data_IF_889508758925
#
_entry.id   IF_889508758925
#
_cell.length_a   1.000
_cell.length_b   1.000
_cell.length_c   1.000
_cell.angle_alpha   90.00
_cell.angle_beta   90.00
_cell.angle_gamma   90.00
#
_symmetry.space_group_name_H-M   'P 1'
#
loop_
_entity.id
_entity.type
_entity.pdbx_description
1 polymer ?
#
# COMPACT_ATOMS: atom_id res chain seq x y z
N UNK A 1 18.97 -5.36 -5.40
CA UNK A 1 18.90 -5.46 -3.50
C UNK A 1 17.51 -5.45 -3.16
N UNK A 2 16.79 -6.21 -2.78
CA UNK A 2 15.81 -6.13 -2.28
C UNK A 2 15.80 -5.11 -0.92
N UNK A 3 14.88 -3.91 -1.67
CA UNK A 3 14.37 -3.16 -0.31
C UNK A 3 13.83 -3.75 1.18
N UNK A 4 14.85 -3.34 2.39
CA UNK A 4 14.11 -3.80 3.61
C UNK A 4 12.56 -3.41 3.75
N UNK A 5 12.52 -2.39 3.16
CA UNK A 5 11.10 -1.86 3.09
C UNK A 5 9.88 -2.57 2.59
N UNK A 6 10.35 -3.12 1.53
CA UNK A 6 9.71 -3.78 0.44
C UNK A 6 9.27 -5.26 1.21
N UNK A 7 10.17 -5.88 1.86
CA UNK A 7 10.40 -7.28 2.51
C UNK A 7 9.16 -7.14 3.45
N UNK A 8 9.60 -5.68 4.08
CA UNK A 8 8.65 -5.89 5.55
C UNK A 8 7.38 -5.49 4.95
N UNK A 9 7.06 -4.89 3.89
CA UNK A 9 5.47 -4.82 3.20
C UNK A 9 4.73 -5.81 2.93
N UNK A 10 5.59 -6.19 2.24
CA UNK A 10 5.15 -7.92 1.58
C UNK A 10 4.49 -8.94 3.41
N UNK A 11 5.57 -8.78 4.12
CA UNK A 11 5.43 -9.82 5.06
C UNK A 11 4.40 -8.88 6.50
N UNK A 12 3.87 -8.03 6.14
CA UNK A 12 3.35 -6.95 6.85
C UNK A 12 3.13 -6.70 8.38
N UNK A 13 4.73 -6.21 8.17
CA UNK A 13 5.94 -5.88 9.77
C UNK A 13 5.67 -4.47 9.60
N UNK A 14 5.00 -4.35 10.20
CA UNK A 14 4.76 -2.65 10.46
C UNK A 14 5.64 -1.70 11.24
N UNK A 15 5.98 -2.74 12.35
CA UNK A 15 7.23 -2.00 13.29
C UNK A 15 8.58 -1.74 12.63
N UNK A 16 8.68 -2.45 11.05
CA UNK A 16 10.27 -2.61 10.37
C UNK A 16 9.67 -1.19 9.93
N UNK A 17 9.03 -0.87 9.15
CA UNK A 17 8.30 -0.04 8.55
C UNK A 17 8.26 1.31 9.21
N UNK A 18 7.79 1.28 10.60
CA UNK A 18 8.05 2.33 11.62
C UNK A 18 9.56 2.93 11.89
N UNK A 19 10.56 1.94 11.70
CA UNK A 19 11.64 1.92 12.19
C UNK A 19 12.51 2.57 10.94
N UNK A 20 12.23 1.95 10.31
CA UNK A 20 13.00 2.78 8.41
C UNK A 20 12.36 4.26 8.41
N UNK A 21 10.80 4.14 8.87
CA UNK A 21 10.90 6.66 8.43
C UNK A 21 10.90 6.90 9.88
N UNK A 22 11.59 6.34 10.96
CA UNK A 22 12.07 7.09 12.08
C UNK A 22 13.22 7.14 11.88
N UNK A 23 14.28 6.82 10.55
CA UNK A 23 15.06 7.15 9.76
C UNK A 23 15.22 7.26 8.69
N UNK A 24 14.16 8.39 8.07
CA UNK A 24 14.28 8.75 7.03
C UNK A 24 14.74 7.58 5.58
N UNK A 25 14.40 6.50 5.73
CA UNK A 25 14.68 5.35 4.96
C UNK A 25 13.50 4.71 4.30
N UNK A 26 12.00 5.58 4.48
CA UNK A 26 11.15 4.85 4.46
C UNK A 26 10.42 5.77 3.08
N UNK A 27 10.09 4.37 2.31
CA UNK A 27 9.77 5.05 0.56
C UNK A 27 7.98 4.59 0.40
N UNK A 28 7.29 5.99 0.79
CA UNK A 28 5.91 5.89 0.45
C UNK A 28 5.21 4.45 -0.57
N UNK A 29 5.79 4.87 -1.46
CA UNK A 29 5.04 4.20 -2.93
C UNK A 29 5.59 2.64 -3.26
N UNK A 30 6.49 2.31 -2.91
CA UNK A 30 7.13 1.37 -3.12
C UNK A 30 6.57 -0.03 -1.75
N UNK A 31 6.37 0.88 -0.85
CA UNK A 31 6.22 0.03 0.77
C UNK A 31 4.61 -0.16 0.03
N UNK A 32 3.87 0.77 -0.66
CA UNK A 32 2.48 0.95 -0.82
C UNK A 32 2.06 -0.32 -1.83
N UNK A 33 2.97 -0.33 -2.96
CA UNK A 33 2.87 -1.36 -4.32
C UNK A 33 3.11 -2.66 -3.75
N UNK A 34 3.93 -2.89 -2.65
CA UNK A 34 3.77 -4.24 -2.45
C UNK A 34 3.12 -4.45 -1.07
N UNK A 35 2.77 -3.73 -0.22
CA UNK A 35 1.86 -4.09 0.54
C UNK A 35 0.27 -4.39 -0.52
N UNK A 36 -0.14 -3.63 -0.97
CA UNK A 36 -0.86 -3.43 -2.02
C UNK A 36 -1.28 -5.29 -2.66
N UNK A 37 -0.37 -5.20 -3.11
CA UNK A 37 0.15 -6.72 -4.04
C UNK A 37 -0.08 -7.68 -3.32
N UNK A 38 0.42 -7.95 -1.95
CA UNK A 38 0.22 -9.14 -0.80
C UNK A 38 -0.85 -8.79 -0.18
N UNK A 39 -2.15 -7.84 -0.41
CA UNK A 39 -3.28 -7.23 0.25
C UNK A 39 -3.23 -7.07 1.86
N UNK A 40 -1.98 -6.78 2.13
CA UNK A 40 -1.57 -6.12 3.86
C UNK A 40 -2.10 -4.88 4.61
N UNK A 41 -3.40 -5.31 4.39
CA UNK A 41 -4.15 -4.61 5.35
C UNK A 41 -3.59 -3.72 7.00
N UNK A 42 -3.13 -4.28 7.12
CA UNK A 42 -2.20 -3.59 8.52
C UNK A 42 -1.39 -2.56 8.11
N UNK A 43 -0.44 -2.67 7.00
CA UNK A 43 0.26 -1.78 6.43
C UNK A 43 -0.36 -0.77 5.85
N UNK A 44 -1.41 -1.03 5.16
CA UNK A 44 -2.15 -0.01 4.24
C UNK A 44 -2.68 1.30 4.93
N UNK A 45 -3.24 0.61 5.91
CA UNK A 45 -4.09 1.51 7.01
C UNK A 45 -2.68 2.22 7.76
N UNK A 46 -1.54 1.70 8.03
CA UNK A 46 -0.44 2.26 8.50
C UNK A 46 -0.02 3.46 7.52
N UNK A 47 0.00 3.32 6.09
CA UNK A 47 0.10 3.94 5.33
C UNK A 47 -0.06 5.03 5.24
N UNK A 48 -2.13 5.08 5.17
CA UNK A 48 -2.76 6.20 5.12
C UNK A 48 -2.51 7.04 6.32
N UNK A 49 -2.40 6.41 7.49
CA UNK A 49 -2.68 7.65 8.74
C UNK A 49 -1.24 7.57 9.50
N UNK A 50 -0.53 7.93 8.36
CA UNK A 50 1.04 8.86 7.78
C UNK A 50 0.79 10.10 6.77
N UNK A 51 -0.90 9.63 6.35
CA UNK A 51 -0.36 10.80 5.03
C UNK A 51 0.19 10.32 3.97
N UNK A 52 0.23 9.07 3.72
CA UNK A 52 1.01 8.56 1.99
C UNK A 52 -0.13 8.53 1.12
N UNK A 53 0.24 9.19 -0.15
CA UNK A 53 -0.94 9.02 -0.93
C UNK A 53 -1.12 8.07 -1.91
N UNK A 54 -2.07 7.61 -2.31
CA UNK A 54 -2.83 6.56 -3.03
C UNK A 54 -2.35 7.14 -4.49
N UNK A 55 -1.64 6.67 -5.16
CA UNK A 55 -1.37 6.80 -6.83
C UNK A 55 -2.29 5.59 -7.80
N UNK A 56 -2.84 5.53 -8.81
CA UNK A 56 -3.11 4.82 -9.95
C UNK A 56 -2.37 3.66 -9.64
N UNK A 57 -1.16 3.32 -9.81
CA UNK A 57 -0.64 2.37 -9.62
C UNK A 57 -0.98 1.45 -8.55
N UNK A 58 -0.90 1.75 -7.29
CA UNK A 58 -0.91 1.08 -6.20
C UNK A 58 -2.44 0.80 -6.29
N UNK A 59 -3.42 1.29 -6.72
CA UNK A 59 -4.55 0.53 -6.72
C UNK A 59 -4.68 -0.34 -7.91
N UNK A 60 -4.34 -0.15 -9.04
CA UNK A 60 -4.36 -1.22 -9.96
C UNK A 60 -3.36 -2.54 -9.44
N UNK A 61 -2.56 -2.46 -8.49
CA UNK A 61 -1.58 -3.27 -8.04
C UNK A 61 -2.57 -4.22 -6.95
N UNK A 62 -3.49 -3.45 -6.18
CA UNK A 62 -3.83 -4.02 -4.90
C UNK A 62 -5.79 -4.87 -6.11
N UNK A 63 -5.93 -4.15 -7.11
CA UNK A 63 -7.02 -4.49 -7.88
C UNK A 63 -6.55 -6.03 -8.55
N UNK A 64 -5.31 -6.16 -9.01
CA UNK A 64 -4.42 -7.24 -9.04
C UNK A 64 -3.97 -8.49 -8.75
N UNK A 65 -3.90 -7.95 -6.99
CA UNK A 65 -3.53 -8.61 -6.25
C UNK A 65 -4.81 -9.41 -5.57
N UNK A 66 -6.15 -9.35 -6.42
CA UNK A 66 -7.51 -10.12 -6.22
C UNK A 66 -8.19 -9.64 -5.07
N UNK A 67 -7.62 -8.74 -4.69
CA UNK A 67 -8.51 -8.57 -3.10
C UNK A 67 -9.12 -7.13 -2.96
N UNK A 68 -10.80 -7.13 -3.89
CA UNK A 68 -11.90 -6.46 -3.69
C UNK A 68 -11.76 -5.49 -2.48
N UNK A 69 -11.55 -5.84 -1.52
CA UNK A 69 -11.75 -5.59 0.01
C UNK A 69 -10.79 -4.22 0.06
N UNK A 70 -9.71 -3.93 -0.25
CA UNK A 70 -8.91 -3.07 -0.38
C UNK A 70 -9.20 -1.80 -1.34
N UNK A 71 -9.82 -2.15 -2.45
CA UNK A 71 -10.35 -1.55 -3.66
C UNK A 71 -11.63 -0.92 -3.03
N UNK A 72 -12.12 -1.20 -2.51
CA UNK A 72 -13.83 -1.00 -2.37
C UNK A 72 -13.12 0.19 -0.71
N UNK A 73 -12.14 -0.51 0.18
CA UNK A 73 -11.75 0.00 1.14
C UNK A 73 -11.02 2.07 0.64
N UNK A 74 -10.00 1.55 -0.40
CA UNK A 74 -9.38 2.44 -0.93
C UNK A 74 -9.96 3.73 -1.16
N UNK A 75 -11.33 3.21 -2.06
CA UNK A 75 -12.49 4.29 -2.90
C UNK A 75 -13.49 4.80 -1.51
N UNK A 76 -13.62 3.94 -0.44
CA UNK A 76 -14.50 4.72 0.26
C UNK A 76 -13.79 6.06 0.78
N UNK A 77 -12.37 5.95 0.84
CA UNK A 77 -11.87 7.10 1.08
C UNK A 77 -11.63 8.53 -0.22
N UNK A 78 -11.84 8.28 -1.17
CA UNK A 78 -11.40 9.22 -1.82
C UNK A 78 -10.43 8.98 -2.55
N UNK A 79 -10.10 8.01 -2.84
CA UNK A 79 -8.67 7.42 -3.41
C UNK A 79 -9.73 7.37 -5.09
N UNK A 80 -9.18 8.25 -6.23
CA UNK A 80 -9.81 7.63 -7.69
C UNK A 80 -9.52 6.35 -8.02
N UNK A 81 -9.36 5.32 -6.97
CA UNK A 81 -9.00 3.81 -7.28
C UNK A 81 -10.53 2.96 -8.33
N UNK A 82 -11.49 4.61 -8.72
CA UNK A 82 -12.65 3.65 -9.31
C UNK A 82 -12.94 3.98 -10.79
N UNK A 83 -11.55 4.05 -11.27
CA UNK A 83 -11.58 4.75 -12.93
C UNK A 83 -11.75 3.61 -13.99
N UNK A 84 -11.66 2.37 -13.75
CA UNK A 84 -10.83 1.81 -15.11
C UNK A 84 -11.28 -0.19 -14.82
N UNK A 85 -12.72 -0.07 -13.92
CA UNK A 85 -13.26 -1.37 -13.60
C UNK A 85 -14.65 -1.22 -14.70
N UNK A 86 -14.71 -0.59 -15.78
CA UNK A 86 -15.91 -0.71 -16.61
C UNK A 86 -15.51 -0.86 -18.19
N UNK A 87 -15.36 -2.68 -18.81
CA UNK A 87 -15.54 -3.17 -19.63
C UNK A 87 -16.03 -4.99 -19.58
#
# INVERSE_FOLDING_TARGET
MINPAEGAALNGHVSVLKWLKARGLFRNELVLESAASESRFKVLKWALSIGCVWNESICQTAAEGGDKAVVDWAAARGCTCAAHSSA
#
